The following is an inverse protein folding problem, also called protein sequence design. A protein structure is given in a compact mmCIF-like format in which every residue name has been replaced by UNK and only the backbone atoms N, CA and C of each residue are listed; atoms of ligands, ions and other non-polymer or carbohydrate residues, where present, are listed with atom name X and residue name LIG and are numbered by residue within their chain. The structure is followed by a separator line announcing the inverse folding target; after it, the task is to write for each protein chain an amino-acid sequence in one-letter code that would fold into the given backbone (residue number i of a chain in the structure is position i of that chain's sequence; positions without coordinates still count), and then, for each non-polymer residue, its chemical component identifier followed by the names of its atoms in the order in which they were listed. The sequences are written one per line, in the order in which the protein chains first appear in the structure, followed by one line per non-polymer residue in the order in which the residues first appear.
data_IF_332304347601
#
_entry.id   IF_332304347601
#
_cell.length_a   1.000
_cell.length_b   1.000
_cell.length_c   1.000
_cell.angle_alpha   90.00
_cell.angle_beta   90.00
_cell.angle_gamma   90.00
#
_symmetry.space_group_name_H-M   'P 1'
#
loop_
_entity.id
_entity.type
_entity.pdbx_description
1 polymer ?
#
# COMPACT_ATOMS: atom_id res chain seq x y z
N UNK A 1 -41.12 -24.14 6.47
CA UNK A 1 -40.86 -23.26 5.53
C UNK A 1 -39.70 -21.91 5.72
N UNK A 2 -38.78 -22.27 4.36
CA UNK A 2 -37.47 -21.47 3.86
C UNK A 2 -38.24 -20.07 4.12
N UNK A 3 -37.14 -19.14 5.73
CA UNK A 3 -37.02 -17.96 6.17
C UNK A 3 -35.18 -17.95 5.18
N UNK A 4 -35.28 -17.55 4.08
CA UNK A 4 -34.43 -17.24 3.73
C UNK A 4 -34.16 -15.69 3.65
N UNK A 5 -34.03 -15.17 4.99
CA UNK A 5 -33.35 -13.45 5.06
C UNK A 5 -31.87 -13.87 4.35
N UNK A 6 -32.16 -13.08 3.17
CA UNK A 6 -30.51 -13.21 2.59
C UNK A 6 -30.04 -11.62 3.69
N UNK A 7 -29.31 -12.11 4.63
CA UNK A 7 -29.05 -10.35 5.01
C UNK A 7 -27.84 -10.22 3.61
N UNK A 8 -28.24 -8.88 3.10
CA UNK A 8 -27.85 -8.66 2.19
C UNK A 8 -26.73 -8.01 3.47
N UNK A 9 -25.52 -8.59 2.56
CA UNK A 9 -23.99 -8.26 3.54
C UNK A 9 -23.90 -6.87 2.96
N UNK A 10 -24.22 -5.93 3.21
CA UNK A 10 -23.80 -4.45 3.27
C UNK A 10 -22.41 -4.36 2.71
N UNK A 11 -22.39 -3.48 1.42
CA UNK A 11 -20.99 -4.26 0.69
C UNK A 11 -20.01 -3.49 1.33
N UNK A 12 -19.25 -4.06 1.81
CA UNK A 12 -17.91 -4.09 2.64
C UNK A 12 -17.57 -2.78 2.30
N UNK A 13 -18.02 -1.60 2.98
CA UNK A 13 -17.83 -0.14 2.81
C UNK A 13 -16.13 -0.04 3.21
N UNK A 14 -15.40 -0.06 1.79
CA UNK A 14 -13.96 0.45 1.31
C UNK A 14 -13.80 1.52 2.60
N UNK A 15 -13.40 1.26 3.87
CA UNK A 15 -12.72 2.61 4.42
C UNK A 15 -12.14 3.03 4.06
N UNK A 16 -11.96 4.30 3.90
CA UNK A 16 -10.91 5.27 3.33
C UNK A 16 -9.95 5.53 4.68
N UNK A 17 -10.35 4.98 5.48
CA UNK A 17 -9.12 5.19 6.97
C UNK A 17 -8.79 4.03 7.55
N UNK A 18 -7.36 3.52 7.84
CA UNK A 18 -7.59 2.08 8.38
C UNK A 18 -6.55 2.46 9.05
N UNK A 19 -6.45 2.75 10.51
CA UNK A 19 -5.20 2.12 11.69
C UNK A 19 -4.84 1.22 12.48
N UNK A 20 -4.92 0.10 12.00
CA UNK A 20 -4.80 -0.86 12.54
C UNK A 20 -3.57 -1.29 13.38
N UNK A 21 -2.36 -1.09 12.64
CA UNK A 21 -1.10 -1.33 13.09
C UNK A 21 -0.74 -0.44 14.34
N UNK A 22 -1.43 1.03 14.52
CA UNK A 22 -1.20 2.21 15.63
C UNK A 22 -2.28 1.47 16.76
N UNK A 23 -3.39 0.82 16.56
CA UNK A 23 -4.28 0.88 17.37
C UNK A 23 -4.69 -0.57 18.25
N UNK A 24 -3.67 -1.49 17.69
CA UNK A 24 -3.83 -3.13 17.48
C UNK A 24 -3.10 -3.05 19.03
N UNK A 25 -3.14 -4.48 19.48
CA UNK A 25 -1.94 -5.11 20.78
C UNK A 25 -0.95 -5.74 20.30
N UNK A 26 0.11 -5.69 20.33
CA UNK A 26 1.41 -6.50 20.36
C UNK A 26 1.00 -8.28 21.05
N UNK A 27 0.15 -8.20 21.54
CA UNK A 27 -0.29 -9.23 22.37
C UNK A 27 -0.92 -10.00 21.34
N UNK A 28 -1.73 -9.34 20.21
CA UNK A 28 -2.64 -9.56 19.48
C UNK A 28 -2.03 -9.58 17.84
N UNK A 29 -0.56 -10.08 17.92
CA UNK A 29 0.16 -9.55 16.17
C UNK A 29 -1.31 -10.59 15.13
N UNK A 30 -1.28 -9.94 14.00
CA UNK A 30 -1.86 -10.28 12.94
C UNK A 30 -1.27 -11.14 12.29
N UNK A 31 -1.84 -11.87 11.35
CA UNK A 31 -1.27 -13.19 10.17
C UNK A 31 -0.01 -12.19 8.95
N UNK A 32 -0.41 -10.80 8.76
CA UNK A 32 0.39 -9.97 8.19
C UNK A 32 -0.43 -8.36 8.95
N UNK A 33 0.45 -7.47 7.89
CA UNK A 33 0.98 -6.05 8.33
C UNK A 33 0.79 -5.30 6.88
N UNK A 34 -0.02 -5.05 5.95
CA UNK A 34 -0.17 -4.21 5.28
C UNK A 34 0.01 -2.71 5.34
N UNK A 35 0.64 -1.99 4.97
CA UNK A 35 1.01 -0.24 4.68
C UNK A 35 0.88 -0.02 3.77
N UNK A 36 -0.17 0.87 3.62
CA UNK A 36 -0.30 1.86 2.03
C UNK A 36 -0.80 3.27 2.16
N UNK A 37 0.10 3.92 1.31
CA UNK A 37 0.36 4.93 0.95
C UNK A 37 -0.69 5.37 -0.53
N UNK A 38 -1.86 6.18 -0.20
CA UNK A 38 -2.50 6.74 -0.72
C UNK A 38 -2.26 7.81 -2.51
N UNK A 39 -3.14 7.66 -3.06
CA UNK A 39 -2.83 8.54 -4.57
C UNK A 39 -2.75 10.17 -3.83
N UNK A 40 -2.28 11.38 -4.66
CA UNK A 40 -2.87 12.43 -4.34
C UNK A 40 -4.11 12.89 -4.34
N UNK A 41 -4.90 13.44 -3.12
CA UNK A 41 -6.01 14.01 -2.95
C UNK A 41 -7.11 13.19 -2.37
N UNK A 42 -6.57 12.05 -2.03
CA UNK A 42 -7.49 10.59 -1.94
C UNK A 42 -7.93 11.00 -0.56
N UNK A 43 -9.17 10.44 -0.07
CA UNK A 43 -9.85 10.96 1.32
C UNK A 43 -9.02 9.85 2.23
N UNK A 44 -9.52 10.50 3.44
CA UNK A 44 -8.66 9.00 4.42
C UNK A 44 -7.53 9.23 4.61
N UNK A 45 -6.42 7.83 4.66
CA UNK A 45 -5.41 7.63 4.64
C UNK A 45 -4.99 6.20 3.62
N UNK A 46 -6.27 5.66 3.23
CA UNK A 46 -6.14 4.66 2.28
C UNK A 46 -6.67 5.11 0.98
N UNK A 47 -7.19 6.01 0.69
CA UNK A 47 -8.03 6.39 -0.37
C UNK A 47 -9.31 5.57 -0.91
N UNK A 48 -9.95 5.96 -1.69
CA UNK A 48 -10.96 5.34 -2.27
C UNK A 48 -11.15 3.76 -3.17
N UNK A 49 -10.04 3.24 -3.65
CA UNK A 49 -10.24 2.46 -4.33
C UNK A 49 -9.35 1.43 -4.31
N UNK A 50 -7.68 2.28 -4.81
CA UNK A 50 -6.73 0.98 -5.08
C UNK A 50 -6.11 0.56 -3.81
N UNK A 51 -6.20 1.30 -2.24
CA UNK A 51 -5.50 0.83 -1.06
C UNK A 51 -7.08 -0.15 -0.46
N UNK A 52 -8.26 0.68 -0.23
CA UNK A 52 -9.22 -0.58 0.15
C UNK A 52 -8.96 -1.86 -0.41
N UNK A 53 -9.22 -1.71 -1.99
CA UNK A 53 -9.38 -3.16 -2.81
C UNK A 53 -8.40 -4.32 -2.16
N UNK A 54 -7.34 -3.96 -2.29
CA UNK A 54 -5.75 -4.35 -1.98
C UNK A 54 -6.20 -5.36 -0.53
N UNK A 55 -6.46 -4.17 0.37
CA UNK A 55 -6.70 -4.69 1.75
C UNK A 55 -7.71 -5.48 1.66
N UNK A 56 -8.95 -4.91 1.55
CA UNK A 56 -10.71 -6.26 1.01
C UNK A 56 -9.91 -7.42 0.74
N UNK A 57 -9.13 -7.61 -0.44
CA UNK A 57 -8.95 -9.02 -0.88
C UNK A 57 -7.77 -9.79 0.04
N UNK A 58 -6.62 -9.09 1.06
CA UNK A 58 -6.01 -9.49 1.73
C UNK A 58 -7.31 -9.82 3.30
N UNK A 59 -7.90 -9.64 3.46
CA UNK A 59 -8.48 -9.57 4.57
C UNK A 59 -9.50 -10.85 4.23
N UNK A 60 -10.17 -10.63 2.77
CA UNK A 60 -11.17 -12.15 2.33
C UNK A 60 -10.07 -13.27 2.37
N UNK A 61 -9.13 -13.25 2.16
CA UNK A 61 -8.50 -14.10 2.09
C UNK A 61 -7.58 -14.73 3.35
N UNK A 62 -7.45 -14.06 4.28
CA UNK A 62 -7.25 -14.60 6.10
C UNK A 62 -8.19 -14.31 7.17
N UNK A 63 -9.12 -13.24 7.08
CA UNK A 63 -9.99 -13.35 7.84
C UNK A 63 -9.44 -11.71 8.29
N UNK A 64 -10.46 -10.71 8.84
CA UNK A 64 -10.20 -9.33 9.02
C UNK A 64 -9.33 -9.46 10.07
N UNK A 65 -9.60 -10.20 11.52
CA UNK A 65 -9.14 -9.99 12.37
C UNK A 65 -7.75 -10.58 12.23
N UNK A 66 -7.23 -11.16 11.27
CA UNK A 66 -5.95 -11.46 10.72
C UNK A 66 -4.76 -10.83 9.69
N UNK A 67 -5.42 -9.45 9.55
CA UNK A 67 -4.80 -8.70 8.64
C UNK A 67 -5.19 -7.01 9.50
N UNK A 68 -3.69 -6.73 9.72
CA UNK A 68 -3.88 -5.08 10.33
C UNK A 68 -3.21 -4.01 8.73
N UNK A 69 -4.49 -3.45 8.78
CA UNK A 69 -4.03 -2.54 7.80
C UNK A 69 -3.78 -0.80 8.27
N UNK A 70 -3.08 -0.62 7.39
CA UNK A 70 -2.67 0.94 8.01
C UNK A 70 -2.42 1.75 6.81
N UNK A 71 -3.31 2.72 6.99
CA UNK A 71 -2.80 3.77 6.01
C UNK A 71 -1.87 5.00 6.01
N UNK A 72 -1.08 5.25 5.50
CA UNK A 72 -0.15 6.23 5.59
C UNK A 72 -0.48 7.95 5.76
N UNK A 73 -0.76 8.02 7.01
CA UNK A 73 -1.77 9.76 7.13
C UNK A 73 -0.62 10.41 8.21
N UNK A 74 -1.66 11.01 8.65
CA UNK A 74 -0.58 12.53 9.52
C UNK A 74 0.08 13.27 8.70
N UNK A 75 1.45 13.17 8.68
CA UNK A 75 1.99 14.35 7.49
C UNK A 75 2.13 13.72 6.22
N UNK A 76 1.23 12.98 6.17
CA UNK A 76 1.20 12.51 4.70
C UNK A 76 0.37 12.79 4.44
N UNK A 77 -0.17 14.03 3.94
CA UNK A 77 -1.43 14.98 3.46
C UNK A 77 -1.71 14.18 2.11
N UNK A 78 -1.05 13.38 1.00
CA UNK A 78 -1.49 13.98 -0.10
C UNK A 78 -1.72 14.46 -0.92
N UNK A 79 -1.12 16.22 -0.39
CA UNK A 79 -1.43 16.95 -1.46
C UNK A 79 -0.36 17.08 -3.41
N UNK A 80 -1.44 17.51 -4.17
CA UNK A 80 -0.76 17.53 -5.46
C UNK A 80 0.67 18.30 -5.64
N UNK A 81 0.89 19.08 -4.95
CA UNK A 81 2.04 20.02 -5.20
C UNK A 81 3.29 19.27 -4.84
N UNK A 82 3.21 18.36 -3.76
CA UNK A 82 4.33 17.27 -3.44
C UNK A 82 5.10 17.09 -4.41
N UNK A 83 4.25 16.11 -5.36
CA UNK A 83 4.40 15.14 -6.80
C UNK A 83 5.23 16.25 -7.53
N UNK A 84 5.73 17.71 -7.14
CA UNK A 84 6.65 18.12 -7.94
C UNK A 84 7.69 18.54 -7.54
N UNK A 85 8.13 17.82 -6.12
CA UNK A 85 9.54 17.49 -5.37
C UNK A 85 10.46 16.92 -5.90
N UNK A 86 11.69 16.31 -5.86
CA UNK A 86 12.46 15.86 -6.67
C UNK A 86 12.34 14.07 -6.43
N UNK A 87 11.59 14.19 -4.84
CA UNK A 87 11.29 12.63 -4.41
C UNK A 87 9.76 12.11 -4.92
N UNK A 88 9.08 13.09 -5.55
CA UNK A 88 7.84 12.67 -5.81
C UNK A 88 6.85 12.95 -4.76
N UNK A 89 7.41 13.12 -3.40
CA UNK A 89 6.72 13.20 -2.31
C UNK A 89 7.48 14.41 -1.36
N UNK A 90 6.41 14.58 -0.11
CA UNK A 90 7.83 15.17 1.14
C UNK A 90 8.36 14.90 1.71
N UNK A 91 9.39 15.10 2.02
CA UNK A 91 10.45 14.61 3.70
C UNK A 91 9.48 14.24 4.87
N UNK A 92 8.45 14.94 4.72
CA UNK A 92 7.09 14.22 6.10
C UNK A 92 6.87 13.30 5.47
N UNK A 93 6.12 12.64 4.72
CA UNK A 93 5.39 11.62 4.13
C UNK A 93 6.30 10.25 4.04
N UNK A 94 7.52 10.67 3.69
CA UNK A 94 8.88 9.31 3.92
C UNK A 94 9.05 9.22 5.29
N UNK A 95 9.24 10.04 5.77
CA UNK A 95 9.65 9.54 7.41
C UNK A 95 8.46 8.73 8.11
N UNK A 96 7.10 9.36 7.79
CA UNK A 96 5.83 9.03 8.18
C UNK A 96 5.50 7.16 7.96
N UNK A 97 6.26 7.22 6.72
CA UNK A 97 5.83 5.60 6.36
C UNK A 97 7.33 5.00 6.65
N UNK A 98 8.47 5.59 7.17
CA UNK A 98 9.56 5.12 7.88
C UNK A 98 9.11 4.60 9.48
N UNK A 99 8.26 5.62 9.98
CA UNK A 99 7.65 5.37 11.16
C UNK A 99 6.56 4.00 11.44
N UNK A 100 5.57 4.30 10.36
CA UNK A 100 5.27 2.65 10.49
C UNK A 100 5.94 1.61 10.58
N UNK A 101 6.47 1.85 9.21
CA UNK A 101 7.02 0.54 9.27
C UNK A 101 8.05 -0.11 10.10
N UNK A 102 8.18 0.82 10.85
CA UNK A 102 9.25 0.62 12.06
C UNK A 102 8.26 0.57 13.16
N UNK A 103 7.54 0.82 13.50
CA UNK A 103 5.99 0.38 14.35
C UNK A 103 5.96 -1.14 13.93
N UNK A 104 5.46 -1.37 13.06
CA UNK A 104 5.35 -2.79 12.40
C UNK A 104 6.63 -3.80 13.39
N UNK A 105 7.42 -3.61 12.95
CA UNK A 105 8.62 -4.20 12.97
C UNK A 105 9.32 -4.25 14.48
N UNK A 106 8.63 -3.40 15.22
CA UNK A 106 8.78 -3.18 17.05
C UNK A 106 8.17 -3.75 17.57
N UNK A 107 6.53 -4.00 17.09
CA UNK A 107 5.36 -4.12 17.48
C UNK A 107 5.07 -5.99 17.53
N UNK A 108 5.51 -6.37 15.93
CA UNK A 108 5.14 -7.43 15.59
C UNK A 108 6.55 -8.28 15.22
N UNK A 109 7.30 -8.29 15.49
CA UNK A 109 8.91 -8.40 14.94
C UNK A 109 8.70 -10.28 13.96
N UNK A 110 7.65 -10.69 14.07
CA UNK A 110 7.77 -12.23 13.50
C UNK A 110 6.68 -11.58 12.38
N UNK A 111 6.06 -10.76 12.66
CA UNK A 111 5.11 -10.67 11.42
C UNK A 111 5.18 -10.43 9.85
N UNK A 112 4.85 -11.17 8.98
CA UNK A 112 5.30 -10.54 7.43
C UNK A 112 4.63 -9.15 7.29
N UNK A 113 5.83 -7.92 7.00
CA UNK A 113 4.59 -7.04 6.37
C UNK A 113 4.54 -7.23 5.09
N UNK A 114 3.37 -6.61 4.78
CA UNK A 114 3.43 -5.92 3.51
C UNK A 114 3.10 -4.45 2.60
N UNK A 115 3.59 -3.75 1.54
CA UNK A 115 3.30 -2.83 1.34
C UNK A 115 2.30 -2.21 -0.34
N UNK A 116 1.67 -1.56 0.17
CA UNK A 116 1.69 -0.80 -1.31
C UNK A 116 1.34 0.70 -1.35
N UNK A 117 1.64 1.21 -2.81
CA UNK A 117 1.55 2.53 -3.10
C UNK A 117 0.68 3.17 -4.58
N UNK A 118 -0.13 4.18 -4.45
CA UNK A 118 -0.53 4.40 -5.54
C UNK A 118 -0.22 5.84 -6.14
N UNK A 119 0.12 6.22 -7.50
CA UNK A 119 0.62 7.27 -7.42
C UNK A 119 1.47 8.10 -6.67
N UNK A 120 1.31 9.24 -6.04
CA UNK A 120 2.06 9.90 -5.32
C UNK A 120 2.71 8.92 -3.94
N UNK A 121 1.78 8.28 -3.56
CA UNK A 121 2.25 7.02 -2.55
C UNK A 121 2.71 6.30 -2.73
N UNK A 122 2.89 5.81 -3.67
CA UNK A 122 3.82 4.96 -4.74
C UNK A 122 5.59 5.31 -4.70
N UNK A 123 5.64 6.51 -4.91
CA UNK A 123 6.65 7.48 -4.20
C UNK A 123 6.81 7.50 -3.50
N UNK A 124 5.87 7.94 -2.39
CA UNK A 124 6.15 7.50 -0.84
C UNK A 124 7.00 6.39 -0.52
N UNK A 125 6.45 5.16 -0.77
CA UNK A 125 6.64 3.91 -0.74
C UNK A 125 8.45 3.28 -0.82
N UNK A 126 8.58 3.79 -2.71
CA UNK A 126 9.94 4.22 -2.71
C UNK A 126 11.05 4.73 -2.39
N UNK A 127 10.72 6.01 -1.46
CA UNK A 127 11.55 6.74 -1.18
C UNK A 127 11.84 6.46 0.51
N UNK A 128 11.12 6.06 1.14
CA UNK A 128 10.92 5.33 2.84
C UNK A 128 11.74 3.94 3.19
N UNK A 129 11.48 3.26 1.66
CA UNK A 129 11.98 1.53 1.91
C UNK A 129 13.52 1.62 2.01
N UNK A 130 14.24 2.59 0.98
CA UNK A 130 15.36 2.15 0.51
C UNK A 130 16.07 3.00 2.17
N UNK A 131 15.40 3.60 2.68
CA UNK A 131 16.09 4.52 4.20
C UNK A 131 15.95 3.66 5.24
N UNK A 132 14.95 2.22 5.48
CA UNK A 132 14.73 1.48 6.31
C UNK A 132 16.41 0.23 6.63
N UNK A 133 16.79 0.32 7.89
CA UNK A 133 17.33 -1.05 8.33
C UNK A 133 17.34 -2.33 7.52
N UNK A 134 18.25 -2.89 7.16
CA UNK A 134 18.29 -4.12 6.32
C UNK A 134 17.46 -5.28 7.43
N UNK A 135 17.18 -5.08 8.66
CA UNK A 135 16.41 -6.28 9.51
C UNK A 135 14.75 -5.31 9.13
N UNK A 136 14.22 -4.31 8.96
CA UNK A 136 13.09 -4.20 8.63
C UNK A 136 12.74 -4.32 6.90
N UNK A 137 13.62 -3.81 6.09
CA UNK A 137 13.42 -4.53 4.84
C UNK A 137 13.35 -5.69 4.86
N UNK A 138 14.11 -7.25 5.25
CA UNK A 138 13.85 -8.41 5.57
C UNK A 138 12.43 -8.42 5.41
N UNK A 139 12.06 -7.89 6.44
CA UNK A 139 10.33 -8.01 7.31
C UNK A 139 8.96 -7.75 6.11
N UNK A 140 9.76 -6.73 5.33
CA UNK A 140 9.01 -6.45 4.37
C UNK A 140 8.86 -7.55 2.94
N UNK A 141 7.79 -8.73 3.27
CA UNK A 141 8.01 -9.37 1.84
C UNK A 141 7.13 -9.22 0.72
N UNK A 142 6.41 -8.13 0.38
CA UNK A 142 5.95 -7.64 -0.76
C UNK A 142 5.49 -6.60 -0.82
N UNK A 143 5.84 -6.04 -1.96
CA UNK A 143 5.39 -4.38 -2.10
C UNK A 143 4.65 -4.74 -3.68
N UNK A 144 3.42 -3.45 -3.52
CA UNK A 144 2.68 -3.42 -5.16
C UNK A 144 2.88 -1.69 -5.00
N UNK A 145 3.46 -1.30 -6.00
CA UNK A 145 3.03 -0.24 -6.74
C UNK A 145 2.13 0.26 -7.97
N UNK A 146 1.69 1.24 -7.92
CA UNK A 146 0.36 1.31 -9.09
C UNK A 146 0.91 2.92 -9.29
N UNK A 147 0.88 3.22 -10.73
CA UNK A 147 0.88 4.50 -11.22
C UNK A 147 2.22 5.12 -10.84
N UNK A 148 3.40 4.55 -10.81
CA UNK A 148 4.24 5.08 -9.97
C UNK A 148 4.87 6.11 -10.70
N UNK A 149 5.12 7.40 -9.92
CA UNK A 149 4.68 8.48 -10.84
C UNK A 149 7.25 8.92 -10.29
N UNK A 150 7.89 7.92 -9.81
CA UNK A 150 8.97 7.89 -10.24
C UNK A 150 9.51 6.56 -11.13
N UNK A 151 8.18 5.77 -11.85
CA UNK A 151 8.71 4.69 -12.26
C UNK A 151 9.76 4.55 -13.52
N UNK A 152 9.50 6.25 -14.47
CA UNK A 152 10.80 5.73 -15.28
C UNK A 152 12.36 5.99 -14.63
N UNK A 153 12.12 7.23 -13.73
CA UNK A 153 13.67 7.75 -12.85
C UNK A 153 14.37 6.54 -12.42
N UNK A 154 13.47 5.51 -11.71
CA UNK A 154 13.79 4.72 -10.91
C UNK A 154 14.62 3.43 -12.01
N UNK A 155 14.27 2.98 -12.77
CA UNK A 155 14.10 2.25 -13.72
C UNK A 155 13.38 1.20 -13.73
N UNK A 156 12.20 1.34 -12.86
CA UNK A 156 10.86 -0.14 -12.99
C UNK A 156 11.07 -0.48 -11.84
N UNK A 157 11.43 -0.01 -10.40
CA UNK A 157 12.31 -0.28 -9.39
C UNK A 157 11.64 0.27 -8.34
N UNK A 158 12.14 0.03 -7.31
CA UNK A 158 12.47 0.62 -5.64
C UNK A 158 14.17 0.87 -5.44
N UNK A 159 14.52 1.56 -5.50
CA UNK A 159 16.02 1.50 -4.98
C UNK A 159 16.64 0.17 -4.04
N UNK A 160 17.38 -0.11 -4.28
CA UNK A 160 18.32 -0.72 -3.00
C UNK A 160 17.76 -1.60 -2.25
N UNK A 161 16.10 -2.24 -3.12
CA UNK A 161 15.18 -3.52 -2.19
C UNK A 161 15.21 -4.51 -3.59
N UNK A 162 14.86 -5.78 -2.86
CA UNK A 162 14.70 -6.84 -4.04
C UNK A 162 13.77 -6.59 -4.86
N UNK A 163 14.06 -7.01 -6.32
CA UNK A 163 12.73 -6.99 -7.64
C UNK A 163 11.92 -8.11 -7.13
N UNK A 164 12.79 -9.52 -6.55
CA UNK A 164 11.57 -10.63 -5.98
C UNK A 164 10.68 -10.36 -4.92
N UNK A 165 10.65 -8.94 -4.40
CA UNK A 165 9.52 -8.45 -3.56
C UNK A 165 8.64 -7.77 -3.42
N UNK A 166 8.96 -7.16 -5.18
CA UNK A 166 8.17 -5.42 -6.38
C UNK A 166 7.60 -6.24 -6.92
N UNK A 167 6.29 -6.08 -6.80
CA UNK A 167 5.47 -6.14 -8.41
C UNK A 167 4.94 -4.25 -8.45
N UNK A 168 5.61 -4.16 -9.90
CA UNK A 168 4.72 -2.57 -9.90
C UNK A 168 3.83 -2.38 -11.04
N UNK A 169 2.71 -1.98 -11.39
CA UNK A 169 1.63 -1.75 -12.54
C UNK A 169 1.92 -0.67 -12.91
N UNK A 170 1.85 -0.26 -14.48
CA UNK A 170 1.43 1.11 -15.00
C UNK A 170 0.98 0.58 -16.51
N UNK A 171 -0.55 0.88 -16.33
CA UNK A 171 -1.06 1.11 -17.34
C UNK A 171 -0.63 1.36 -18.59
N UNK A 172 -0.64 0.55 -19.25
CA UNK A 172 -0.77 1.27 -20.81
C UNK A 172 -1.34 2.49 -21.44
N UNK A 173 -0.43 3.17 -21.54
CA UNK A 173 -1.08 4.96 -21.62
C UNK A 173 -1.12 5.77 -20.57
N UNK A 174 -0.91 5.24 -19.12
CA UNK A 174 -0.09 6.08 -17.72
C UNK A 174 1.09 6.84 -18.13
N UNK A 175 0.88 7.88 -18.47
CA UNK A 175 2.31 9.16 -18.47
C UNK A 175 2.78 9.69 -17.33
N UNK A 176 1.97 9.39 -16.29
CA UNK A 176 2.64 8.96 -15.03
C UNK A 176 3.83 8.83 -14.91
N UNK A 177 3.75 7.17 -15.32
CA UNK A 177 4.87 6.26 -15.03
C UNK A 177 5.83 6.42 -15.91
N UNK A 178 5.59 7.21 -17.18
CA UNK A 178 6.34 7.95 -17.81
C UNK A 178 7.33 8.90 -18.06
N UNK A 179 7.27 9.58 -16.37
CA UNK A 179 8.21 10.57 -16.45
C UNK A 179 7.31 11.96 -15.99
N UNK A 180 6.34 11.79 -16.28
CA UNK A 180 5.08 12.84 -16.44
C UNK A 180 4.61 13.29 -15.16
N UNK A 181 3.90 14.49 -14.83
CA UNK A 181 2.60 14.17 -14.15
C UNK A 181 1.39 14.65 -15.02
N UNK A 182 1.44 14.01 -16.26
CA UNK A 182 0.15 14.37 -16.69
C UNK A 182 -0.71 12.86 -16.36
N UNK A 183 -1.80 13.13 -16.02
CA UNK A 183 -2.94 12.30 -15.57
C UNK A 183 -3.44 11.81 -16.79
N UNK A 184 -3.50 10.87 -17.17
CA UNK A 184 -4.58 10.00 -18.37
C UNK A 184 -5.18 9.21 -17.65
N UNK A 185 -6.64 8.87 -18.75
CA UNK A 185 -7.90 8.00 -17.79
C UNK A 185 -6.83 6.73 -17.72
N UNK A 186 -5.72 6.28 -18.35
CA UNK A 186 -4.62 4.69 -17.71
C UNK A 186 -4.95 5.23 -16.06
N UNK A 187 -3.92 6.17 -15.71
CA UNK A 187 -4.00 6.61 -14.46
C UNK A 187 -4.60 6.38 -13.12
N UNK A 188 -5.90 6.32 -13.57
CA UNK A 188 -6.72 6.02 -12.80
C UNK A 188 -7.58 4.69 -12.72
N UNK A 189 -6.97 3.62 -13.65
CA UNK A 189 -7.61 2.19 -14.00
C UNK A 189 -7.05 1.19 -13.49
N UNK A 190 -6.47 1.48 -12.49
CA UNK A 190 -5.70 -0.16 -11.54
C UNK A 190 -6.77 -0.68 -10.69
N UNK A 191 -7.43 -0.24 -10.70
CA UNK A 191 -8.73 -1.59 -9.78
C UNK A 191 -8.92 -3.22 -9.62
N UNK A 192 -8.31 -3.25 -11.13
CA UNK A 192 -8.69 -4.92 -10.49
C UNK A 192 -7.76 -5.16 -10.16
N UNK A 193 -6.13 -4.60 -10.96
CA UNK A 193 -4.88 -4.64 -10.57
C UNK A 193 -4.95 -5.21 -8.92
N UNK A 194 -5.53 -4.17 -8.10
CA UNK A 194 -5.77 -3.96 -6.52
C UNK A 194 -6.48 -4.67 -5.69
N UNK A 195 -7.40 -5.20 -7.14
CA UNK A 195 -8.42 -6.61 -5.95
C UNK A 195 -7.58 -7.94 -6.62
N UNK A 196 -6.96 -7.84 -7.67
CA UNK A 196 -6.93 -9.29 -7.51
C UNK A 196 -5.24 -9.49 -8.10
N UNK A 197 -4.74 -9.03 -9.41
CA UNK A 197 -2.91 -9.54 -9.65
C UNK A 197 -2.51 -8.95 -8.14
N UNK A 198 -2.17 -7.85 -7.47
CA UNK A 198 -1.67 -7.48 -6.55
C UNK A 198 -1.67 -8.21 -5.23
N UNK A 199 -3.17 -8.67 -4.98
CA UNK A 199 -3.21 -9.55 -3.80
C UNK A 199 -2.90 -10.59 -4.18
N UNK A 200 -2.50 -11.75 -4.82
CA UNK A 200 -2.26 -12.75 -5.04
C UNK A 200 -0.82 -12.73 -5.51
N UNK A 201 -0.27 -11.60 -5.64
CA UNK A 201 1.42 -11.58 -5.23
C UNK A 201 1.46 -11.61 -4.32
N UNK A 202 1.08 -10.24 -3.34
CA UNK A 202 1.58 -10.66 -2.14
C UNK A 202 1.00 -11.47 -0.92
N UNK A 203 0.06 -12.15 -1.26
CA UNK A 203 -0.38 -13.26 -0.24
C UNK A 203 0.90 -14.56 -1.09
N UNK A 204 1.31 -14.60 -1.92
CA UNK A 204 2.06 -15.14 -2.07
C UNK A 204 3.75 -15.35 -1.58
N UNK A 205 3.88 -13.94 -1.13
CA UNK A 205 4.97 -13.52 -0.40
C UNK A 205 4.58 -13.68 1.48
N UNK A 206 3.66 -13.29 1.59
CA UNK A 206 3.05 -13.87 3.02
C UNK A 206 3.15 -15.11 3.44
N UNK A 207 2.55 -16.25 2.56
CA UNK A 207 2.42 -17.54 2.59
C UNK A 207 3.41 -18.46 2.53
N UNK A 208 4.22 -17.81 1.75
CA UNK A 208 5.94 -18.19 1.68
C UNK A 208 7.01 -17.65 3.08
N UNK A 209 6.71 -16.78 3.55
CA UNK A 209 7.03 -15.99 4.85
C UNK A 209 7.97 -16.58 6.15
#
# INVERSE_FOLDING_TARGET
MMNLNLLLSKPCQASTTRNELETGSSDACPRTIFIFARGSTEAGNMGALVGPFTANALESAYGASNVWVQGVGGPYTAGLVENALPAGTSQAAIREAQRLFNLAASKCPNTPITAGGYSQGAAVMSNAIPGLSAAVQDQIKGVVLFGYTKNLQNGGRIPNFPTSKTTIYCETGDLVCNGTLIITPAHLLYSDEAAVQAPTFLRAQIDSA
#
